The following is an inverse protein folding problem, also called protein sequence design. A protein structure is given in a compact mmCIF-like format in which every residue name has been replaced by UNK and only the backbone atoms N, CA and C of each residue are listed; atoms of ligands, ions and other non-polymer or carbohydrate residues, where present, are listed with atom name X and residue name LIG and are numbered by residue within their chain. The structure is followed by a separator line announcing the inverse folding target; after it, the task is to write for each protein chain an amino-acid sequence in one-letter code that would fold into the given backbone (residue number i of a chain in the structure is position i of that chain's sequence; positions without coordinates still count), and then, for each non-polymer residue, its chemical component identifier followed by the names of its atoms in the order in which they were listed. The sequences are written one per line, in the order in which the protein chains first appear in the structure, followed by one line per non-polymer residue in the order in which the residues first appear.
data_IF_011626479829
#
_entry.id   IF_011626479829
#
_cell.length_a   1.000
_cell.length_b   1.000
_cell.length_c   1.000
_cell.angle_alpha   90.00
_cell.angle_beta   90.00
_cell.angle_gamma   90.00
#
_symmetry.space_group_name_H-M   'P 1'
#
loop_
_entity.id
_entity.type
_entity.pdbx_description
1 polymer ?
#
# COMPACT_ATOMS: atom_id res chain seq x y z
N UNK A 1 31.21 6.72 -34.24
CA UNK A 1 31.04 6.37 -32.88
C UNK A 1 30.93 5.23 -32.23
N UNK A 2 31.59 4.48 -30.96
CA UNK A 2 30.79 3.52 -30.39
C UNK A 2 29.73 3.56 -30.18
N UNK A 3 28.72 2.56 -30.54
CA UNK A 3 27.41 2.82 -29.57
C UNK A 3 27.32 2.64 -28.23
N UNK A 4 26.76 3.56 -27.19
CA UNK A 4 26.76 2.83 -25.92
C UNK A 4 26.12 1.55 -25.59
N UNK A 5 26.73 0.64 -24.91
CA UNK A 5 26.03 -0.58 -25.16
C UNK A 5 24.81 -0.77 -23.94
N UNK A 6 23.61 -1.43 -24.55
CA UNK A 6 22.13 -1.49 -24.02
C UNK A 6 22.08 -2.26 -22.59
N UNK A 7 21.55 -1.40 -21.25
CA UNK A 7 21.68 -2.08 -20.39
C UNK A 7 21.17 -3.37 -20.35
N UNK A 8 22.05 -4.33 -19.06
CA UNK A 8 21.63 -5.21 -19.57
C UNK A 8 19.61 -5.68 -18.92
N UNK A 9 19.74 -6.45 -19.41
CA UNK A 9 17.96 -7.53 -18.72
C UNK A 9 17.65 -6.95 -17.53
N UNK A 10 18.90 -7.56 -15.86
CA UNK A 10 18.67 -7.01 -14.91
C UNK A 10 19.23 -5.27 -14.35
N UNK A 11 19.30 -5.17 -15.06
CA UNK A 11 19.96 -4.12 -14.60
C UNK A 11 18.26 -2.60 -15.00
N UNK A 12 17.46 -3.31 -15.90
CA UNK A 12 16.07 -2.55 -16.37
C UNK A 12 15.60 -3.09 -14.95
N UNK A 13 15.51 -4.59 -14.86
CA UNK A 13 14.44 -5.12 -13.91
C UNK A 13 14.56 -4.22 -12.45
N UNK A 14 15.92 -3.97 -11.96
CA UNK A 14 16.69 -2.92 -10.89
C UNK A 14 16.26 -1.57 -11.12
N UNK A 15 16.06 -0.99 -12.32
CA UNK A 15 16.05 0.21 -12.34
C UNK A 15 14.16 0.40 -12.01
N UNK A 16 13.65 -1.02 -12.62
CA UNK A 16 11.92 -0.75 -12.75
C UNK A 16 11.64 -0.76 -11.46
N UNK A 17 12.07 -1.67 -10.84
CA UNK A 17 11.79 -2.09 -8.96
C UNK A 17 11.82 -0.77 -8.42
N UNK A 18 13.20 -0.43 -8.55
CA UNK A 18 13.41 1.03 -7.71
C UNK A 18 12.68 2.05 -7.84
N UNK A 19 11.86 2.08 -9.15
CA UNK A 19 10.68 3.26 -9.40
C UNK A 19 9.61 3.03 -9.07
N UNK A 20 8.92 1.84 -8.90
CA UNK A 20 7.96 1.14 -8.24
C UNK A 20 8.02 1.47 -6.94
N UNK A 21 8.97 1.08 -5.92
CA UNK A 21 9.19 1.17 -4.92
C UNK A 21 9.00 2.69 -4.31
N UNK A 22 9.74 3.52 -5.27
CA UNK A 22 9.85 5.12 -4.79
C UNK A 22 8.07 5.10 -4.80
N UNK A 23 7.40 4.82 -6.04
CA UNK A 23 6.00 5.48 -6.19
C UNK A 23 5.31 4.88 -5.00
N UNK A 24 5.48 3.33 -4.63
CA UNK A 24 4.82 3.02 -3.89
C UNK A 24 4.38 3.66 -2.41
N UNK A 25 6.14 4.04 -1.97
CA UNK A 25 6.60 5.42 -0.92
C UNK A 25 5.62 6.46 -0.84
N UNK A 26 5.61 6.98 -2.08
CA UNK A 26 4.66 8.46 -2.30
C UNK A 26 3.40 8.14 -2.03
N UNK A 27 3.01 7.07 -2.83
CA UNK A 27 1.37 6.64 -2.53
C UNK A 27 1.16 6.68 -1.30
N UNK A 28 1.96 6.03 -0.04
CA UNK A 28 2.13 5.67 1.39
C UNK A 28 2.02 7.03 1.88
N UNK A 29 2.91 7.54 1.65
CA UNK A 29 3.14 8.99 1.70
C UNK A 29 1.98 10.16 2.01
N UNK A 30 0.96 10.10 0.69
CA UNK A 30 0.23 10.97 0.28
C UNK A 30 -1.10 10.32 1.20
N UNK A 31 -1.29 9.06 1.99
CA UNK A 31 -2.44 8.68 2.69
C UNK A 31 -2.01 9.00 4.12
N UNK A 32 -0.68 8.74 4.20
CA UNK A 32 -0.52 9.18 5.78
C UNK A 32 -0.77 11.11 5.97
N UNK A 33 -0.04 11.88 4.85
CA UNK A 33 0.18 13.09 5.18
C UNK A 33 -1.43 13.57 4.88
N UNK A 34 -2.23 13.16 3.98
CA UNK A 34 -3.01 14.09 2.97
C UNK A 34 -4.78 12.89 3.87
N UNK A 35 -4.44 11.75 4.56
CA UNK A 35 -5.80 11.22 4.61
C UNK A 35 -5.81 11.11 5.87
N UNK A 36 -4.53 10.33 6.67
CA UNK A 36 -4.91 10.01 8.02
C UNK A 36 -4.58 10.98 9.33
N UNK A 37 -3.43 12.07 8.61
CA UNK A 37 -2.99 13.08 9.34
C UNK A 37 -4.18 13.99 9.99
N UNK A 38 -4.79 14.21 8.82
CA UNK A 38 -5.93 15.22 9.01
C UNK A 38 -7.27 14.97 9.49
N UNK A 39 -7.48 13.70 9.52
CA UNK A 39 -8.01 12.86 10.20
C UNK A 39 -8.29 12.82 11.77
N UNK A 40 -7.20 12.85 11.84
CA UNK A 40 -6.04 12.78 13.35
C UNK A 40 -6.58 14.24 13.91
N UNK A 41 -5.87 15.23 13.41
CA UNK A 41 -6.27 16.65 13.89
C UNK A 41 -7.66 17.07 14.10
N UNK A 42 -8.59 16.51 13.46
CA UNK A 42 -9.92 16.61 13.44
C UNK A 42 -10.83 16.10 14.43
N UNK A 43 -10.27 15.00 14.78
CA UNK A 43 -10.16 14.20 16.57
C UNK A 43 -11.23 12.69 15.82
N UNK A 44 -11.44 12.43 14.46
CA UNK A 44 -12.12 11.14 13.97
C UNK A 44 -11.27 9.92 14.51
N UNK A 45 -9.70 10.24 14.35
CA UNK A 45 -8.86 9.20 14.46
C UNK A 45 -7.80 9.51 15.85
N UNK A 46 -7.84 8.62 16.72
CA UNK A 46 -6.89 8.83 17.74
C UNK A 46 -5.65 9.04 17.68
N UNK A 47 -5.18 7.72 16.87
CA UNK A 47 -3.96 7.89 16.49
C UNK A 47 -3.86 6.82 15.33
N UNK A 48 -3.10 6.59 14.42
CA UNK A 48 -2.47 6.23 13.37
C UNK A 48 -1.28 5.37 13.23
N UNK A 49 -0.63 4.00 13.35
CA UNK A 49 0.53 3.99 12.95
C UNK A 49 0.81 3.38 11.54
N UNK A 50 2.14 3.29 10.88
CA UNK A 50 2.62 2.89 10.03
C UNK A 50 2.90 1.41 9.94
N UNK A 51 2.90 0.40 9.57
CA UNK A 51 3.35 -1.07 9.90
C UNK A 51 4.52 -1.08 9.08
N UNK A 52 5.72 -1.37 9.66
CA UNK A 52 6.96 -2.21 8.84
C UNK A 52 7.21 -3.56 8.84
N UNK A 53 7.43 -3.98 7.52
CA UNK A 53 7.73 -5.23 7.46
C UNK A 53 8.42 -6.16 8.09
N UNK A 54 8.53 -7.32 9.58
CA UNK A 54 9.71 -8.03 10.06
C UNK A 54 10.74 -7.87 9.15
N UNK A 55 11.95 -7.92 9.75
CA UNK A 55 13.09 -7.97 8.82
C UNK A 55 14.21 -8.17 10.20
N UNK A 56 15.26 -8.96 10.53
CA UNK A 56 16.30 -9.35 11.10
C UNK A 56 17.76 -8.61 10.09
N UNK A 57 18.58 -7.67 10.62
CA UNK A 57 18.92 -6.84 9.58
C UNK A 57 18.68 -6.78 8.42
N UNK A 58 19.14 -6.83 7.57
CA UNK A 58 18.69 -6.35 5.62
C UNK A 58 17.93 -7.25 5.30
N UNK A 59 17.69 -8.38 6.22
CA UNK A 59 16.63 -9.65 5.59
C UNK A 59 15.43 -9.60 5.86
N UNK A 60 14.74 -9.68 5.17
CA UNK A 60 13.22 -9.47 4.96
C UNK A 60 12.39 -10.87 5.06
N UNK A 61 11.61 -11.15 6.44
CA UNK A 61 10.97 -12.33 7.67
C UNK A 61 9.37 -12.93 7.16
N UNK A 62 8.98 -10.98 6.89
CA UNK A 62 7.31 -11.22 7.04
C UNK A 62 7.06 -10.44 6.41
N UNK A 63 5.72 -9.86 6.16
CA UNK A 63 4.81 -9.00 5.71
C UNK A 63 4.41 -8.34 6.55
N UNK A 64 4.09 -6.78 6.64
CA UNK A 64 3.09 -6.51 8.15
C UNK A 64 2.13 -6.52 7.87
N UNK A 65 0.85 -7.54 7.03
CA UNK A 65 -0.09 -7.46 6.96
C UNK A 65 -1.13 -6.68 6.50
N UNK A 66 -0.71 -5.07 6.71
CA UNK A 66 -0.91 -3.83 6.02
C UNK A 66 -0.35 -2.61 6.15
N UNK A 67 -0.11 -1.64 5.34
CA UNK A 67 0.21 -0.77 5.76
C UNK A 67 0.51 0.40 6.40
N UNK A 68 -0.97 0.72 6.95
CA UNK A 68 -1.23 1.41 8.31
C UNK A 68 -1.97 0.83 9.03
N UNK A 69 -2.44 1.15 10.26
CA UNK A 69 -3.76 1.00 11.49
C UNK A 69 -3.12 2.14 11.75
N UNK A 70 -5.20 2.32 12.42
CA UNK A 70 -5.92 3.70 13.04
C UNK A 70 -6.63 2.74 14.17
N UNK A 71 -6.90 3.85 15.25
CA UNK A 71 -7.86 4.17 15.83
C UNK A 71 -8.58 4.96 15.70
N UNK A 72 -10.15 4.40 15.39
CA UNK A 72 -11.23 5.44 15.39
C UNK A 72 -11.50 6.03 16.98
N UNK A 73 -11.76 7.15 17.16
CA UNK A 73 -12.55 7.86 18.41
C UNK A 73 -13.02 6.85 19.25
N UNK A 74 -14.02 6.56 18.54
CA UNK A 74 -14.91 5.74 19.61
C UNK A 74 -14.11 3.88 19.87
N UNK A 75 -12.71 3.80 19.84
CA UNK A 75 -12.01 2.55 19.71
C UNK A 75 -11.90 1.69 19.03
N UNK A 76 -12.73 1.70 17.65
CA UNK A 76 -12.55 0.79 17.06
C UNK A 76 -11.34 0.75 16.24
N UNK A 77 -10.59 -0.19 15.62
CA UNK A 77 -9.50 -0.74 15.46
C UNK A 77 -9.84 -0.54 13.41
N UNK A 78 -8.86 0.39 12.75
CA UNK A 78 -9.08 0.38 11.28
C UNK A 78 -7.48 -0.13 10.49
N UNK A 79 -7.50 -1.10 9.64
CA UNK A 79 -6.44 -1.70 9.22
C UNK A 79 -6.61 -0.89 7.64
N UNK A 80 -5.38 -0.48 6.83
CA UNK A 80 -5.64 0.05 5.55
C UNK A 80 -3.99 -0.42 4.63
N UNK A 81 -4.34 -0.89 3.36
CA UNK A 81 -3.42 -1.35 2.44
C UNK A 81 -3.45 -0.59 1.84
N UNK A 82 -2.09 0.01 1.13
CA UNK A 82 -1.82 0.84 0.09
C UNK A 82 -1.67 0.19 -1.02
N UNK A 83 -2.45 0.35 -2.49
CA UNK A 83 -1.70 -0.13 -3.51
C UNK A 83 -1.69 0.69 -4.62
N UNK A 84 -0.83 0.52 -5.48
CA UNK A 84 -0.62 1.81 -6.76
C UNK A 84 -0.36 0.43 -7.74
N UNK A 85 -0.72 1.27 -8.72
CA UNK A 85 -0.38 0.85 -10.50
C UNK A 85 -0.84 1.86 -11.55
N UNK A 86 0.44 1.96 -12.20
CA UNK A 86 0.12 2.39 -13.32
C UNK A 86 -0.94 2.08 -14.63
N UNK A 87 -1.30 1.06 -14.51
CA UNK A 87 -2.17 -0.35 -15.26
C UNK A 87 -3.76 0.45 -15.04
N UNK A 88 -4.62 0.40 -15.83
CA UNK A 88 -5.83 0.37 -15.70
C UNK A 88 -6.73 -0.47 -15.09
N UNK A 89 -5.89 -1.15 -14.21
CA UNK A 89 -6.36 -2.89 -13.85
C UNK A 89 -5.97 -3.20 -12.52
N UNK A 90 -6.43 -3.42 -11.22
CA UNK A 90 -5.55 -4.58 -10.58
C UNK A 90 -5.87 -5.26 -10.35
N UNK A 91 -4.89 -6.41 -10.08
CA UNK A 91 -5.24 -7.94 -9.65
C UNK A 91 -5.44 -8.14 -7.68
N UNK A 92 -6.35 -8.92 -7.35
CA UNK A 92 -5.95 -9.65 -5.87
C UNK A 92 -5.13 -10.20 -6.24
N UNK A 93 -4.28 -10.99 -6.79
CA UNK A 93 -2.73 -12.02 -6.74
C UNK A 93 -2.29 -10.41 -6.23
N UNK A 94 -2.36 -9.16 -6.35
CA UNK A 94 -0.93 -7.99 -6.21
C UNK A 94 -0.73 -8.09 -4.74
N UNK A 95 -1.92 -8.64 -3.74
CA UNK A 95 -1.97 -8.56 -2.52
C UNK A 95 -1.91 -10.09 -1.77
N UNK A 96 -0.63 -10.00 -0.54
CA UNK A 96 0.19 -11.63 -0.57
C UNK A 96 -1.24 -12.11 0.43
N UNK A 97 -1.15 -13.22 0.59
CA UNK A 97 -1.64 -14.02 1.31
C UNK A 97 -1.88 -13.62 3.26
N UNK A 98 -0.59 -13.05 3.36
CA UNK A 98 -0.56 -12.51 4.77
C UNK A 98 -1.15 -11.08 5.07
N UNK A 99 -1.07 -10.97 3.64
CA UNK A 99 -2.28 -9.17 3.94
C UNK A 99 -3.89 -8.94 3.63
N UNK A 100 -4.11 -10.63 2.94
CA UNK A 100 -5.67 -10.54 2.88
C UNK A 100 -6.08 -11.40 4.15
N UNK A 101 -5.30 -12.32 5.02
CA UNK A 101 -5.92 -12.79 6.02
C UNK A 101 -5.67 -11.47 7.32
N UNK A 102 -5.07 -10.75 7.37
CA UNK A 102 -4.79 -9.27 8.07
C UNK A 102 -6.29 -8.46 8.14
N UNK A 103 -6.54 -8.64 6.51
CA UNK A 103 -7.63 -7.34 6.33
C UNK A 103 -9.17 -8.06 6.39
N UNK A 104 -8.76 -9.41 6.15
CA UNK A 104 -10.28 -10.22 6.63
C UNK A 104 -10.49 -10.32 7.81
N UNK A 105 -9.74 -10.45 8.73
CA UNK A 105 -9.64 -10.47 10.02
C UNK A 105 -10.38 -9.47 10.48
N UNK A 106 -9.65 -8.15 9.97
CA UNK A 106 -9.80 -6.61 10.57
C UNK A 106 -11.47 -6.35 10.35
N UNK A 107 -12.37 -6.04 11.13
CA UNK A 107 -13.84 -5.82 10.57
C UNK A 107 -13.89 -4.75 9.45
N UNK A 108 -12.88 -3.47 9.90
CA UNK A 108 -12.86 -2.09 9.54
C UNK A 108 -11.46 -2.01 8.79
N UNK A 109 -11.36 -2.95 7.62
CA UNK A 109 -10.10 -3.18 6.89
C UNK A 109 -10.18 -1.83 5.36
N UNK A 110 -9.11 -1.70 4.56
CA UNK A 110 -9.62 -0.96 3.11
C UNK A 110 -8.65 -1.23 2.48
N UNK A 111 -8.73 -0.72 1.36
CA UNK A 111 -7.67 -0.61 0.39
C UNK A 111 -7.55 0.53 -0.28
N UNK A 112 -6.67 1.50 -0.17
CA UNK A 112 -5.94 2.53 -0.65
C UNK A 112 -5.22 2.55 -1.88
N UNK A 113 -5.98 2.85 -2.68
CA UNK A 113 -5.89 2.13 -4.36
C UNK A 113 -5.76 3.65 -5.19
N UNK A 114 -4.15 3.83 -5.88
CA UNK A 114 -4.15 4.51 -6.53
C UNK A 114 -4.15 3.91 -8.06
N UNK A 115 -4.66 3.91 -9.17
CA UNK A 115 -5.01 3.27 -10.05
C UNK A 115 -5.04 4.12 -11.35
N UNK A 116 -4.11 4.09 -12.26
CA UNK A 116 -3.91 4.72 -13.72
C UNK A 116 -4.51 6.55 -13.06
N UNK A 117 -3.57 7.16 -12.03
CA UNK A 117 -3.56 8.23 -11.37
C UNK A 117 -5.28 9.07 -10.72
N UNK A 118 -5.43 7.64 -10.59
CA UNK A 118 -7.07 7.98 -9.41
C UNK A 118 -7.34 7.23 -8.30
N UNK A 119 -7.64 8.11 -7.21
CA UNK A 119 -7.30 7.49 -6.25
C UNK A 119 -8.72 7.00 -5.27
N UNK A 120 -8.62 6.37 -4.34
CA UNK A 120 -9.65 5.23 -4.01
C UNK A 120 -9.31 5.11 -2.65
N UNK A 121 -10.67 4.71 -1.72
CA UNK A 121 -10.33 4.17 0.10
C UNK A 121 -11.79 3.16 -0.52
N UNK A 122 -11.53 2.14 -0.64
CA UNK A 122 -12.35 1.25 -0.80
C UNK A 122 -12.60 0.23 0.36
N UNK A 123 -13.54 -0.31 1.24
CA UNK A 123 -13.80 -0.77 1.93
C UNK A 123 -13.22 -2.60 1.58
N UNK A 124 -12.38 -2.82 2.28
CA UNK A 124 -11.69 -4.17 1.62
C UNK A 124 -13.09 -5.04 1.12
N UNK A 125 -14.17 -5.51 1.89
CA UNK A 125 -14.99 -6.39 1.42
C UNK A 125 -16.05 -5.70 0.76
N UNK A 126 -16.27 -4.72 -0.06
CA UNK A 126 -16.70 -3.97 -0.97
C UNK A 126 -15.22 -3.99 -2.45
N UNK A 127 -14.51 -4.20 -2.41
CA UNK A 127 -13.71 -4.00 -3.56
C UNK A 127 -14.14 -5.40 -4.40
N UNK A 128 -14.54 -4.53 -5.61
CA UNK A 128 -15.27 -5.02 -7.13
C UNK A 128 -13.77 -6.10 -7.78
N UNK A 129 -13.49 -7.16 -7.65
CA UNK A 129 -12.16 -7.82 -7.91
C UNK A 129 -12.57 -7.72 -9.25
N UNK A 130 -13.86 -8.26 -9.91
CA UNK A 130 -13.91 -8.32 -11.36
C UNK A 130 -14.37 -7.00 -12.51
N UNK A 131 -14.74 -5.87 -11.54
CA UNK A 131 -14.26 -4.76 -12.24
C UNK A 131 -12.64 -3.84 -12.19
N UNK A 132 -12.11 -4.28 -11.41
CA UNK A 132 -10.90 -3.69 -11.28
C UNK A 132 -9.68 -4.36 -12.44
#
# INVERSE_FOLDING_TARGET
MPKRPKPSPSLKRRAAGAASKRAGEAWERHVSDQWLEPLRKAGVLTCWHKLEPRKVGDRFVADAGADFVACMQHGEYVAIECKQTKARRFARASISGVQVGHLDAVPRSFLALLIDGRRFLIPWRKVPWVTL
#
